data_IF_188405235106
#
_entry.id   IF_188405235106
#
_cell.length_a   1.000
_cell.length_b   1.000
_cell.length_c   1.000
_cell.angle_alpha   90.00
_cell.angle_beta   90.00
_cell.angle_gamma   90.00
#
_symmetry.space_group_name_H-M   'P 1'
#
loop_
_entity.id
_entity.type
_entity.pdbx_description
1 polymer ?
#
# COMPACT_ATOMS: atom_id res chain seq x y z
N UNK A 1 13.87 -7.40 22.77
CA UNK A 1 12.86 -6.03 23.54
C UNK A 1 11.95 -6.58 21.79
N UNK A 2 10.71 -6.27 22.07
CA UNK A 2 9.95 -6.47 21.13
C UNK A 2 9.55 -5.06 21.00
N UNK A 3 9.64 -4.50 19.67
CA UNK A 3 9.68 -3.15 19.24
C UNK A 3 7.74 -3.35 18.82
N UNK A 4 7.58 -2.55 19.73
CA UNK A 4 6.20 -1.95 19.95
C UNK A 4 5.82 -1.32 17.98
N UNK A 5 5.78 -1.71 16.94
CA UNK A 5 5.13 -1.33 16.21
C UNK A 5 3.83 -0.44 15.92
N UNK A 6 3.14 -1.68 16.91
CA UNK A 6 1.44 -0.99 16.99
C UNK A 6 1.61 0.62 17.66
N UNK A 7 2.56 0.86 18.68
CA UNK A 7 2.71 2.28 18.65
C UNK A 7 2.93 3.29 17.75
N UNK A 8 4.02 3.14 16.69
CA UNK A 8 4.39 3.81 15.98
C UNK A 8 3.65 3.53 14.83
N UNK A 9 2.95 2.93 14.28
CA UNK A 9 2.21 2.98 13.56
C UNK A 9 0.74 4.22 14.02
N UNK A 10 0.38 3.49 15.03
CA UNK A 10 -0.17 4.37 15.60
C UNK A 10 -0.01 5.87 15.25
N UNK A 11 0.92 6.33 15.68
CA UNK A 11 1.77 7.17 16.20
C UNK A 11 1.60 8.08 14.55
N UNK A 12 2.37 7.32 13.23
CA UNK A 12 2.43 7.41 12.06
C UNK A 12 0.80 7.87 11.49
N UNK A 13 0.02 7.02 11.79
CA UNK A 13 -1.57 7.35 11.38
C UNK A 13 -1.99 8.37 12.34
N UNK A 14 -1.75 9.09 13.21
CA UNK A 14 -2.29 9.90 14.05
C UNK A 14 -1.94 11.30 13.44
N UNK A 15 -0.57 11.10 13.41
CA UNK A 15 0.24 12.82 12.36
C UNK A 15 0.02 12.80 10.95
N UNK A 16 -0.22 11.63 10.55
CA UNK A 16 -0.65 11.52 8.78
C UNK A 16 -1.94 12.51 9.33
N UNK A 17 -3.00 11.87 9.78
CA UNK A 17 -4.30 12.28 9.83
C UNK A 17 -4.95 11.15 9.60
N UNK A 18 -5.91 10.07 10.50
CA UNK A 18 -6.64 9.13 10.18
C UNK A 18 -7.99 9.69 8.95
N UNK A 19 -8.68 10.15 8.95
CA UNK A 19 -9.59 10.67 8.13
C UNK A 19 -8.82 11.86 6.72
N UNK A 20 -7.42 12.26 7.07
CA UNK A 20 -6.85 12.20 5.65
C UNK A 20 -6.27 11.31 4.92
N UNK A 21 -6.07 10.00 5.10
CA UNK A 21 -5.95 8.93 4.55
C UNK A 21 -6.67 8.27 3.32
N UNK A 22 -6.88 8.00 2.02
CA UNK A 22 -7.83 7.57 1.43
C UNK A 22 -7.41 5.89 1.44
N UNK A 23 -6.16 5.64 1.43
CA UNK A 23 -5.25 4.22 1.27
C UNK A 23 -4.47 4.31 1.32
N UNK A 24 -3.78 3.35 1.73
CA UNK A 24 -2.18 2.84 2.19
C UNK A 24 -1.40 1.68 1.70
N UNK A 25 -0.42 1.92 1.42
CA UNK A 25 0.42 0.68 0.37
C UNK A 25 1.46 0.84 0.88
N UNK A 26 2.81 -0.73 0.88
CA UNK A 26 3.76 -0.43 1.22
C UNK A 26 4.71 -0.89 0.14
N UNK A 27 5.75 -0.80 0.26
CA UNK A 27 7.26 -1.38 -0.66
C UNK A 27 7.81 -2.25 0.64
N UNK A 28 9.48 -2.48 -0.41
CA UNK A 28 10.21 -2.88 1.00
C UNK A 28 10.86 -2.32 2.22
N UNK A 29 10.79 -0.51 1.60
CA UNK A 29 11.42 0.22 2.53
C UNK A 29 10.30 1.21 3.19
N UNK A 30 9.78 1.50 2.27
CA UNK A 30 8.60 2.68 2.41
C UNK A 30 7.13 2.71 2.46
N UNK A 31 6.71 2.87 3.56
CA UNK A 31 4.53 3.17 3.60
C UNK A 31 4.89 4.42 2.55
N UNK A 32 3.40 3.96 1.34
CA UNK A 32 2.80 4.91 0.59
C UNK A 32 1.32 4.86 1.09
N UNK A 33 1.17 6.46 1.61
CA UNK A 33 0.09 6.80 1.97
C UNK A 33 -1.05 7.97 0.81
N UNK A 34 -1.84 7.08 -0.18
CA UNK A 34 -3.05 7.87 -0.58
C UNK A 34 -3.29 9.08 0.34
N UNK A 35 -3.42 10.46 0.06
CA UNK A 35 -3.71 11.45 1.27
C UNK A 35 -4.62 12.19 0.28
N UNK A 36 -5.44 13.30 1.22
CA UNK A 36 -6.47 14.03 0.61
C UNK A 36 -5.95 15.42 0.98
N UNK A 37 -5.06 16.17 2.07
CA UNK A 37 -4.53 17.27 2.27
C UNK A 37 -3.36 16.77 2.98
N UNK A 38 -2.11 17.13 1.59
CA UNK A 38 -0.81 16.99 2.15
C UNK A 38 -0.23 18.11 3.01
N UNK A 39 -0.86 19.43 3.31
CA UNK A 39 -1.04 20.58 4.15
C UNK A 39 -1.23 20.47 5.28
N UNK A 40 -1.72 19.13 5.80
CA UNK A 40 -2.78 18.84 7.37
C UNK A 40 -1.83 18.18 7.88
N UNK A 41 -0.59 17.58 7.02
CA UNK A 41 1.09 16.67 7.82
C UNK A 41 1.83 17.75 8.08
N UNK A 42 1.99 17.12 9.53
CA UNK A 42 3.55 17.80 9.88
C UNK A 42 4.87 16.76 9.65
N UNK A 43 5.09 17.12 8.38
CA UNK A 43 6.18 16.14 8.20
C UNK A 43 7.59 16.36 9.71
N UNK A 44 7.74 17.23 9.87
CA UNK A 44 8.96 17.56 11.39
C UNK A 44 8.42 16.29 12.22
N UNK A 45 7.38 16.18 12.34
CA UNK A 45 6.65 15.69 14.19
C UNK A 45 6.63 14.00 13.44
N UNK A 46 6.97 13.96 11.91
CA UNK A 46 6.55 12.52 11.29
C UNK A 46 8.30 11.79 11.58
N UNK A 47 9.12 13.09 11.19
CA UNK A 47 10.63 12.11 11.11
C UNK A 47 11.34 12.19 12.24
N UNK A 48 10.89 12.98 13.52
CA UNK A 48 11.27 12.49 15.01
C UNK A 48 10.75 10.92 15.62
N UNK A 49 9.97 10.19 14.79
CA UNK A 49 9.87 9.11 15.16
C UNK A 49 11.58 7.99 15.09
N UNK A 50 11.14 6.92 16.14
CA UNK A 50 12.16 6.11 15.67
C UNK A 50 12.75 6.04 14.51
N UNK A 51 11.77 4.82 14.47
CA UNK A 51 11.96 3.94 13.21
C UNK A 51 11.73 4.39 11.17
N UNK A 52 11.28 5.99 11.54
CA UNK A 52 11.16 6.80 10.62
C UNK A 52 12.71 7.57 10.06
N UNK A 53 13.12 7.14 8.74
CA UNK A 53 14.18 8.17 8.33
C UNK A 53 14.09 9.29 7.55
N UNK A 54 12.64 9.35 7.34
CA UNK A 54 12.80 10.50 6.25
C UNK A 54 11.02 10.67 5.77
N UNK A 55 10.40 11.76 5.33
CA UNK A 55 9.24 11.74 4.61
C UNK A 55 9.51 12.62 3.09
N UNK A 56 8.40 11.65 2.38
CA UNK A 56 8.58 12.57 0.80
C UNK A 56 7.01 13.00 0.15
N UNK A 57 6.63 14.08 -0.63
CA UNK A 57 5.71 14.05 -1.18
C UNK A 57 5.89 14.01 -2.93
N UNK A 58 5.24 13.19 -3.91
CA UNK A 58 5.48 13.31 -5.13
C UNK A 58 4.13 12.37 -5.62
N UNK A 59 4.19 12.61 -7.04
CA UNK A 59 3.31 11.99 -7.60
C UNK A 59 1.59 11.23 -7.09
N UNK A 60 1.16 12.92 -6.07
CA UNK A 60 0.17 12.56 -5.47
C UNK A 60 0.09 11.06 -4.16
N UNK A 61 1.08 10.77 -3.44
CA UNK A 61 1.54 10.14 -2.49
C UNK A 61 2.30 10.75 -1.23
N UNK A 62 1.53 10.78 -0.26
CA UNK A 62 2.62 10.74 0.95
C UNK A 62 3.17 9.55 1.26
N UNK A 63 4.90 9.72 1.30
CA UNK A 63 5.86 8.22 1.76
C UNK A 63 6.50 8.61 2.64
N UNK A 64 6.51 8.09 3.49
CA UNK A 64 7.28 7.66 4.69
C UNK A 64 8.31 6.46 4.92
N UNK A 65 9.48 7.02 4.96
CA UNK A 65 10.46 5.95 5.13
C UNK A 65 10.93 5.53 6.05
N UNK A 66 10.68 3.84 6.36
CA UNK A 66 11.32 3.54 7.59
C UNK A 66 12.23 2.43 7.33
N UNK A 67 12.36 1.72 6.60
CA UNK A 67 13.68 0.78 5.89
C UNK A 67 13.22 -0.40 5.95
N UNK A 68 14.10 -1.93 5.36
CA UNK A 68 13.62 -2.66 5.27
C UNK A 68 13.21 -3.83 6.94
N UNK A 69 12.96 -4.43 6.64
CA UNK A 69 12.16 -5.72 7.31
C UNK A 69 11.29 -5.33 8.31
N UNK A 70 11.29 -3.75 8.80
CA UNK A 70 10.65 -2.75 9.92
C UNK A 70 9.12 -2.68 8.99
N UNK A 71 9.02 -2.19 7.56
CA UNK A 71 8.51 -1.31 6.92
C UNK A 71 6.81 -2.40 7.00
N UNK A 72 7.24 -3.90 7.27
CA UNK A 72 5.95 -5.10 6.77
C UNK A 72 5.37 -4.91 8.35
N UNK A 73 5.96 -5.13 9.37
CA UNK A 73 5.22 -4.97 10.84
C UNK A 73 4.35 -3.78 11.14
N UNK A 74 5.15 -2.54 10.63
CA UNK A 74 4.22 -1.21 11.21
C UNK A 74 2.95 -1.15 9.75
N UNK A 75 2.84 -1.70 8.79
CA UNK A 75 2.22 -1.98 7.56
C UNK A 75 0.87 -2.52 8.56
N UNK A 76 1.64 -4.10 8.72
CA UNK A 76 0.55 -4.68 9.35
C UNK A 76 -0.06 -4.46 10.75
N UNK A 77 0.47 -3.76 11.24
CA UNK A 77 -0.05 -2.81 12.52
C UNK A 77 -1.36 -1.88 12.46
N UNK A 78 -1.00 -1.05 10.88
CA UNK A 78 -1.53 -0.08 10.20
C UNK A 78 -3.08 -0.72 10.17
N UNK A 79 -2.87 -1.99 9.26
CA UNK A 79 -3.88 -2.75 8.60
C UNK A 79 -5.05 -3.80 9.82
N UNK A 80 -4.32 -3.52 10.72
CA UNK A 80 -4.73 -3.97 12.22
C UNK A 80 -5.84 -3.29 12.95
N UNK A 81 -5.28 -1.45 12.80
CA UNK A 81 -5.89 -0.49 13.13
C UNK A 81 -7.62 -0.56 12.65
N UNK A 82 -7.68 -1.03 11.40
CA UNK A 82 -9.03 -1.00 10.39
C UNK A 82 -9.43 0.67 10.25
N UNK A 83 -8.81 1.72 10.20
CA UNK A 83 -9.34 3.15 10.40
C UNK A 83 -9.04 2.96 8.62
N UNK A 84 -8.29 2.69 8.09
CA UNK A 84 -7.49 3.13 6.74
C UNK A 84 -7.73 1.86 5.36
N UNK A 85 -8.28 2.06 4.52
CA UNK A 85 -8.13 1.32 3.16
C UNK A 85 -7.05 0.84 2.92
N UNK A 86 -5.92 -0.38 3.85
CA UNK A 86 -5.33 -1.34 3.67
C UNK A 86 -4.94 -1.71 2.42
N UNK A 87 -4.16 -1.65 1.52
CA UNK A 87 -4.61 -2.39 0.11
C UNK A 87 -2.66 -2.65 0.25
N UNK A 88 -2.94 -4.34 0.58
CA UNK A 88 -2.00 -5.23 0.50
C UNK A 88 -1.96 -5.98 -0.52
N UNK A 89 -1.15 -6.77 -1.52
CA UNK A 89 -1.38 -7.55 -1.85
C UNK A 89 -1.85 -8.84 -1.44
N UNK A 90 -3.03 -8.83 -2.02
CA UNK A 90 -4.06 -9.74 -1.79
C UNK A 90 -5.05 -9.90 -2.58
N UNK A 91 -4.79 -10.30 -3.92
CA UNK A 91 -5.25 -11.05 -4.91
C UNK A 91 -6.40 -10.16 -4.93
N UNK A 92 -6.34 -8.90 -5.72
CA UNK A 92 -7.05 -7.73 -6.14
C UNK A 92 -7.93 -8.16 -7.60
N UNK A 93 -9.15 -9.30 -6.90
CA UNK A 93 -9.90 -9.43 -7.58
C UNK A 93 -11.34 -9.29 -6.92
N UNK A 94 -10.89 -8.58 -5.41
CA UNK A 94 -12.38 -8.56 -4.79
C UNK A 94 -12.55 -7.23 -3.99
N UNK A 95 -11.26 -5.90 -4.12
CA UNK A 95 -11.57 -4.71 -3.11
C UNK A 95 -11.43 -3.84 -3.94
N UNK A 96 -12.28 -3.57 -5.18
CA UNK A 96 -11.91 -2.15 -5.60
C UNK A 96 -13.74 -1.77 -4.78
N UNK A 97 -13.77 -1.64 -3.97
CA UNK A 97 -14.99 -1.04 -3.25
C UNK A 97 -15.23 -0.13 -2.62
N UNK A 98 -15.04 1.21 -2.99
CA UNK A 98 -15.43 2.46 -2.51
C UNK A 98 -14.61 3.61 -2.93
N UNK A 99 -15.08 4.35 -4.33
CA UNK A 99 -15.21 5.51 -4.63
C UNK A 99 -16.26 5.45 -5.92
N UNK A 100 -17.18 7.02 -5.33
CA UNK A 100 -18.45 7.25 -6.25
C UNK A 100 -17.86 7.25 -7.83
N UNK A 101 -18.54 6.58 -8.37
CA UNK A 101 -19.44 6.63 -9.69
C UNK A 101 -19.46 5.55 -10.65
N UNK A 102 -20.60 5.78 -11.09
CA UNK A 102 -21.75 4.78 -11.64
C UNK A 102 -20.69 3.95 -13.09
N UNK A 103 -20.12 4.61 -13.32
CA UNK A 103 -19.22 4.20 -14.90
C UNK A 103 -17.87 3.68 -14.66
N UNK A 104 -17.50 3.00 -13.17
CA UNK A 104 -16.01 2.28 -13.06
C UNK A 104 -16.31 0.63 -12.68
N UNK A 105 -17.62 0.23 -12.64
CA UNK A 105 -18.15 -1.02 -12.35
C UNK A 105 -18.27 -1.91 -13.26
N UNK A 106 -18.73 -1.02 -14.99
CA UNK A 106 -17.94 -1.63 -16.26
C UNK A 106 -16.58 -1.80 -16.71
N UNK A 107 -15.81 -0.98 -16.50
CA UNK A 107 -14.41 -0.88 -16.66
C UNK A 107 -13.88 -1.83 -15.92
N UNK A 108 -14.69 -1.62 -14.25
CA UNK A 108 -13.88 -2.51 -13.05
C UNK A 108 -14.02 -4.32 -13.88
N UNK A 109 -15.36 -4.57 -13.99
CA UNK A 109 -16.10 -5.48 -14.55
C UNK A 109 -14.74 -6.16 -15.78
N UNK A 110 -14.67 -5.31 -16.34
CA UNK A 110 -13.51 -5.76 -17.94
C UNK A 110 -12.08 -5.91 -17.39
N UNK A 111 -11.37 -5.30 -16.63
CA UNK A 111 -10.41 -5.87 -15.69
C UNK A 111 -9.96 -7.25 -14.90
N UNK A 112 -11.31 -7.23 -14.36
CA UNK A 112 -11.48 -8.38 -13.26
C UNK A 112 -11.92 -9.57 -14.84
N UNK A 113 -12.47 -9.49 -15.62
CA UNK A 113 -12.78 -10.66 -16.47
C UNK A 113 -11.35 -10.57 -17.46
N UNK A 114 -10.74 -9.76 -17.76
CA UNK A 114 -9.07 -9.80 -18.45
C UNK A 114 -8.22 -10.35 -17.43
N UNK A 115 -7.95 -9.95 -16.03
CA UNK A 115 -7.05 -10.46 -15.19
C UNK A 115 -7.23 -11.80 -14.99
N UNK A 116 -9.08 -12.65 -14.88
CA UNK A 116 -9.34 -13.73 -14.38
C UNK A 116 -8.42 -14.60 -15.96
N UNK A 117 -8.03 -13.86 -16.89
CA UNK A 117 -8.32 -14.64 -18.14
C UNK A 117 -6.63 -14.84 -17.72
N UNK A 118 -5.73 -14.02 -17.53
CA UNK A 118 -4.01 -13.67 -17.51
C UNK A 118 -3.59 -14.54 -16.62
N UNK A 119 -4.20 -14.67 -15.10
CA UNK A 119 -3.39 -15.32 -14.29
C UNK A 119 -3.37 -16.97 -14.37
N UNK A 120 -4.42 -17.45 -15.04
CA UNK A 120 -4.00 -18.99 -15.55
C UNK A 120 -2.86 -19.49 -16.57
N UNK A 121 -2.93 -18.01 -17.31
CA UNK A 121 -2.30 -18.34 -18.74
C UNK A 121 -0.44 -17.79 -18.19
N UNK A 122 -0.36 -17.52 -17.14
CA UNK A 122 1.02 -16.77 -16.75
C UNK A 122 2.27 -17.56 -16.38
N UNK A 123 1.34 -18.81 -15.38
CA UNK A 123 2.34 -20.40 -15.06
C UNK A 123 2.71 -21.01 -16.72
N UNK A 124 2.00 -21.04 -17.47
CA UNK A 124 2.16 -21.85 -18.82
C UNK A 124 3.27 -20.88 -19.96
N UNK A 125 3.27 -19.41 -20.38
CA UNK A 125 4.28 -18.51 -21.07
C UNK A 125 5.05 -18.38 -20.13
N UNK A 126 5.48 -18.49 -18.82
CA UNK A 126 6.58 -18.60 -17.93
C UNK A 126 7.60 -19.96 -18.03
N UNK A 127 6.57 -21.43 -17.78
CA UNK A 127 7.28 -22.68 -18.22
C UNK A 127 7.74 -22.68 -19.91
N UNK A 128 7.05 -22.20 -20.83
CA UNK A 128 7.36 -22.63 -22.41
C UNK A 128 8.79 -21.22 -22.22
N UNK A 129 8.76 -20.05 -21.94
CA UNK A 129 9.42 -19.11 -22.09
C UNK A 129 11.19 -19.84 -21.41
N UNK A 130 11.03 -20.44 -20.27
CA UNK A 130 12.34 -21.64 -19.80
C UNK A 130 12.52 -22.07 -20.64
N UNK A 131 11.44 -23.25 -20.94
CA UNK A 131 12.10 -24.04 -21.91
C UNK A 131 12.44 -23.94 -23.32
N UNK A 132 12.17 -22.88 -23.80
CA UNK A 132 12.63 -21.91 -25.56
C UNK A 132 14.41 -21.44 -25.06
N UNK A 133 14.46 -21.01 -23.94
CA UNK A 133 16.08 -20.51 -23.44
C UNK A 133 17.00 -22.02 -23.69
N UNK A 134 17.78 -22.02 -24.33
CA UNK A 134 18.55 -23.16 -24.63
C UNK A 134 19.67 -23.65 -24.01
N UNK A 135 19.87 -24.38 -22.72
CA UNK A 135 20.61 -24.27 -21.89
C UNK A 135 22.16 -24.89 -22.83
#
# INVERSE_FOLDING_TARGET
MAKNYEEEAKAILKLVGDNNVDSVTHCQTRLRFVVKDRKAIDDKALEKLPEVKGVFYGSGQYQVIIGTGVVNDVYAAIAKLGTVNAIYGKDDADTAGKTSNEHKTVVQRLMAMLSGIFIPIIPVIAATGLFLEPV
#
